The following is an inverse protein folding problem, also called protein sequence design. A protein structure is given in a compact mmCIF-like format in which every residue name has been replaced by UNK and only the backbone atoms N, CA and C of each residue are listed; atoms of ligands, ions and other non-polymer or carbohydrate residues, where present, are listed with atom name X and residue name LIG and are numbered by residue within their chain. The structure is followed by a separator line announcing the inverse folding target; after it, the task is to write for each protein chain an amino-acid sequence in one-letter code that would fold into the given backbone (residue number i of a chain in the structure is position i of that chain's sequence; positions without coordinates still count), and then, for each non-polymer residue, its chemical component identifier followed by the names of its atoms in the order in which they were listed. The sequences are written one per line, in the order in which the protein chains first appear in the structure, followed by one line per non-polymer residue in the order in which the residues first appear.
data_IF_809131053393
#
_entry.id   IF_809131053393
#
_cell.length_a   1.000
_cell.length_b   1.000
_cell.length_c   1.000
_cell.angle_alpha   90.00
_cell.angle_beta   90.00
_cell.angle_gamma   90.00
#
_symmetry.space_group_name_H-M   'P 1'
#
loop_
_entity.id
_entity.type
_entity.pdbx_description
1 polymer ?
#
# COMPACT_ATOMS: atom_id res chain seq x y z
N UNK A 1 -1.97 7.84 4.69
CA UNK A 1 -2.27 7.70 3.53
C UNK A 1 -3.62 8.49 3.18
N UNK A 2 -3.64 9.16 1.69
CA UNK A 2 -4.63 10.04 0.77
C UNK A 2 -6.00 8.83 1.51
N UNK A 3 -7.22 9.25 1.95
CA UNK A 3 -8.60 8.26 2.02
C UNK A 3 -9.26 8.11 0.60
N UNK A 4 -8.97 8.74 -0.36
CA UNK A 4 -9.68 8.87 -1.83
C UNK A 4 -8.67 7.38 -2.31
N UNK A 5 -7.27 7.50 -2.23
CA UNK A 5 -6.56 6.37 -2.68
C UNK A 5 -6.62 5.20 -1.86
N UNK A 6 -6.73 4.95 -0.76
CA UNK A 6 -7.65 3.54 0.22
C UNK A 6 -8.64 3.33 0.03
N UNK A 7 -9.60 3.90 -0.79
CA UNK A 7 -11.43 3.42 -1.42
C UNK A 7 -10.81 3.20 -2.28
N UNK A 8 -10.04 3.89 -3.19
CA UNK A 8 -9.93 3.43 -4.53
C UNK A 8 -9.31 2.06 -4.63
N UNK A 9 -7.92 1.68 -3.39
CA UNK A 9 -7.59 0.34 -3.64
C UNK A 9 -8.05 -0.68 -3.27
N UNK A 10 -9.38 -0.29 -1.95
CA UNK A 10 -9.98 -1.46 -1.39
C UNK A 10 -11.11 -1.73 -2.75
N UNK A 11 -11.29 -1.16 -3.72
CA UNK A 11 -12.79 -1.12 -4.68
C UNK A 11 -12.09 -2.27 -5.64
N UNK A 12 -10.85 -1.90 -6.23
CA UNK A 12 -9.67 -2.68 -6.61
C UNK A 12 -9.42 -4.02 -6.31
N UNK A 13 -8.92 -4.47 -4.89
CA UNK A 13 -8.77 -5.87 -4.14
C UNK A 13 -10.32 -6.42 -4.21
N UNK A 14 -11.17 -5.65 -3.98
CA UNK A 14 -12.60 -6.31 -3.57
C UNK A 14 -13.19 -6.90 -5.46
N UNK A 15 -12.88 -6.16 -6.16
CA UNK A 15 -12.74 -6.22 -7.94
C UNK A 15 -12.32 -7.78 -8.45
N UNK A 16 -11.02 -7.54 -7.31
CA UNK A 16 -10.55 -8.64 -8.04
C UNK A 16 -10.29 -10.17 -6.64
N UNK A 17 -10.90 -10.11 -6.10
CA UNK A 17 -11.13 -11.19 -4.66
C UNK A 17 -9.47 -11.35 -4.42
N UNK A 18 -9.06 -9.70 -3.85
CA UNK A 18 -7.80 -9.91 -3.29
C UNK A 18 -8.18 -9.72 -2.06
N UNK A 19 -6.88 -9.88 -1.14
CA UNK A 19 -6.97 -9.78 0.26
C UNK A 19 -5.23 -8.69 0.38
N UNK A 20 -5.35 -7.73 1.30
CA UNK A 20 -3.63 -7.61 1.78
C UNK A 20 -3.27 -7.82 2.72
N UNK A 21 -2.48 -8.72 2.13
CA UNK A 21 -0.98 -9.87 3.08
C UNK A 21 -1.09 -9.03 4.33
N UNK A 22 -0.96 -9.23 5.39
CA UNK A 22 -0.22 -9.75 6.81
C UNK A 22 1.04 -8.97 6.73
N UNK A 23 1.61 -8.77 5.64
CA UNK A 23 3.70 -9.01 5.66
C UNK A 23 3.63 -7.16 5.57
N UNK A 24 2.17 -6.05 4.87
CA UNK A 24 2.17 -4.94 4.87
C UNK A 24 1.09 -4.25 5.74
N UNK A 25 -0.24 -4.50 5.58
CA UNK A 25 -0.91 -4.65 5.99
C UNK A 25 -1.50 -4.61 7.53
N UNK A 26 -0.68 -4.24 8.62
CA UNK A 26 -0.74 -4.93 10.04
C UNK A 26 -1.72 -3.75 10.55
N UNK A 27 -1.83 -2.64 10.52
CA UNK A 27 -2.81 -1.82 10.93
C UNK A 27 -3.43 -0.86 10.14
N UNK A 28 -4.38 -1.40 9.53
CA UNK A 28 -5.26 -0.60 8.73
C UNK A 28 -4.72 0.28 7.69
N UNK A 29 -4.05 0.66 7.61
CA UNK A 29 -2.94 1.98 7.19
C UNK A 29 -2.00 1.37 5.85
N UNK A 30 -2.82 1.31 4.78
CA UNK A 30 -1.76 0.72 3.74
C UNK A 30 -0.46 1.40 3.68
N UNK A 31 -0.36 2.45 3.56
CA UNK A 31 1.23 2.85 3.47
C UNK A 31 2.10 3.20 4.61
N UNK A 32 2.32 2.01 5.20
CA UNK A 32 3.10 1.43 6.45
C UNK A 32 3.90 0.19 6.12
N UNK A 33 4.76 0.29 6.92
CA UNK A 33 6.24 -0.52 6.63
C UNK A 33 6.34 -1.01 5.38
N UNK A 34 6.46 -1.95 5.30
CA UNK A 34 7.19 -2.47 3.57
C UNK A 34 6.45 -1.26 2.35
N UNK A 35 5.70 -0.99 2.75
CA UNK A 35 5.17 0.17 1.60
C UNK A 35 5.86 1.09 1.14
N UNK A 36 6.49 1.91 2.04
CA UNK A 36 7.58 3.12 2.80
C UNK A 36 8.43 3.04 2.64
N UNK A 37 9.33 1.20 3.04
CA UNK A 37 10.69 1.15 2.96
C UNK A 37 11.05 0.51 1.78
N UNK A 38 12.57 0.34 2.59
CA UNK A 38 13.34 0.08 1.00
C UNK A 38 13.12 -1.49 0.62
N UNK A 39 12.41 -2.21 1.20
CA UNK A 39 11.62 -3.78 0.53
C UNK A 39 11.36 -3.84 -0.83
N UNK A 40 12.02 -4.52 -1.48
CA UNK A 40 10.98 -4.54 -3.16
C UNK A 40 9.78 -5.61 -2.77
N UNK A 41 9.42 -4.89 -3.43
CA UNK A 41 7.76 -5.87 -2.96
C UNK A 41 7.54 -6.12 -4.65
N UNK A 42 8.34 -5.78 -5.62
CA UNK A 42 8.36 -6.30 -7.09
C UNK A 42 8.74 -7.69 -7.61
N UNK A 43 9.43 -7.85 -6.65
CA UNK A 43 10.64 -9.08 -7.19
C UNK A 43 10.15 -10.32 -6.21
N UNK A 44 9.19 -9.99 -4.79
CA UNK A 44 8.88 -11.08 -3.74
C UNK A 44 7.42 -11.60 -4.26
N UNK A 45 7.58 -12.94 -4.00
CA UNK A 45 6.10 -13.23 -4.81
C UNK A 45 5.27 -13.78 -3.63
N UNK A 46 6.02 -13.57 -2.14
CA UNK A 46 5.41 -13.94 -1.14
C UNK A 46 4.55 -12.47 -1.04
N UNK A 47 5.11 -11.37 -0.97
CA UNK A 47 4.48 -10.01 -0.52
C UNK A 47 3.42 -9.79 -1.67
N UNK A 48 3.33 -10.11 -2.53
CA UNK A 48 1.74 -10.29 -3.58
C UNK A 48 0.50 -10.55 -2.99
N UNK A 49 -0.46 -9.68 -3.15
CA UNK A 49 -0.59 -8.75 -3.52
C UNK A 49 0.09 -7.65 -2.96
N UNK A 50 0.94 -6.57 -3.31
CA UNK A 50 1.56 -5.64 -2.09
C UNK A 50 1.66 -3.48 -2.90
N UNK A 51 1.46 -3.02 -2.20
CA UNK A 51 1.72 -1.24 -2.61
C UNK A 51 3.02 -0.83 -2.43
N UNK A 52 3.40 0.14 -2.57
CA UNK A 52 4.39 1.49 -2.57
C UNK A 52 3.46 2.64 -2.79
N UNK A 53 3.98 3.39 -1.89
CA UNK A 53 3.75 4.66 -1.30
C UNK A 53 5.19 5.73 -1.45
N UNK A 54 4.62 6.89 -1.47
CA UNK A 54 5.29 8.00 -1.45
C UNK A 54 5.17 9.13 -0.14
N UNK A 55 5.92 8.95 0.60
CA UNK A 55 4.94 9.65 2.11
C UNK A 55 5.91 11.81 2.32
N UNK A 56 6.44 11.65 1.20
CA UNK A 56 7.19 13.39 0.65
C UNK A 56 6.28 14.62 0.93
N UNK A 57 4.61 14.38 0.41
CA UNK A 57 3.60 15.25 0.55
C UNK A 57 3.70 15.85 1.86
N UNK A 58 3.07 17.35 1.70
CA UNK A 58 2.83 17.77 2.44
C UNK A 58 3.92 18.30 3.92
N UNK A 59 5.10 18.13 3.39
CA UNK A 59 6.15 17.92 4.59
C UNK A 59 5.65 16.43 5.73
N UNK A 60 5.63 15.42 4.16
CA UNK A 60 5.44 14.13 4.96
C UNK A 60 4.26 13.46 5.61
N UNK A 61 3.45 14.47 5.63
CA UNK A 61 2.10 14.10 6.79
C UNK A 61 1.16 13.69 5.62
N UNK A 62 1.09 13.17 4.25
CA UNK A 62 0.36 12.40 3.70
C UNK A 62 1.29 11.83 2.46
N UNK A 63 0.47 10.15 2.47
CA UNK A 63 1.45 9.71 1.52
C UNK A 63 0.47 9.32 0.71
N UNK A 64 0.86 8.81 -0.71
CA UNK A 64 0.26 8.83 -1.43
C UNK A 64 0.65 7.39 -2.42
N UNK A 65 -0.66 6.43 -2.89
CA UNK A 65 0.15 5.16 -3.48
C UNK A 65 0.91 5.51 -4.89
N UNK A 66 2.19 4.85 -5.29
CA UNK A 66 2.57 5.36 -6.38
C UNK A 66 2.49 4.23 -6.87
N UNK A 67 2.26 2.58 -6.78
CA UNK A 67 2.68 1.34 -7.18
C UNK A 67 1.61 0.13 -6.18
N UNK A 68 1.20 -0.58 -7.18
CA UNK A 68 0.23 -1.69 -7.17
C UNK A 68 0.76 -3.23 -7.66
#
# INVERSE_FOLDING_TARGET
TDPSEVAALNIIFSRWGLQASAAWNISGEPCSGAAIDGTDIDSDPELKPAIKCDCSYNASTVCHITRL
#
